data_IF_190618334894
#
_entry.id   IF_190618334894
#
_cell.length_a   1.000
_cell.length_b   1.000
_cell.length_c   1.000
_cell.angle_alpha   90.00
_cell.angle_beta   90.00
_cell.angle_gamma   90.00
#
_symmetry.space_group_name_H-M   'P 1'
#
loop_
_entity.id
_entity.type
_entity.pdbx_description
1 polymer ?
#
# COMPACT_ATOMS: atom_id res chain seq x y z
N UNK A 1 -2.72 -0.89 26.10
CA UNK A 1 -4.22 -0.71 25.47
C UNK A 1 -4.12 -1.47 24.04
N UNK A 2 -4.38 -2.55 23.85
CA UNK A 2 -4.23 -3.14 22.56
C UNK A 2 -5.36 -2.34 21.41
N UNK A 3 -5.06 -1.38 20.68
CA UNK A 3 -5.51 -0.91 19.73
C UNK A 3 -5.76 -1.57 18.93
N UNK A 4 -7.14 -1.66 18.58
CA UNK A 4 -7.71 -2.58 17.36
C UNK A 4 -7.65 -2.05 16.41
N UNK A 5 -6.56 -2.57 15.40
CA UNK A 5 -6.26 -1.95 14.45
C UNK A 5 -7.21 -2.74 13.05
N UNK A 6 -8.38 -2.42 13.33
CA UNK A 6 -9.55 -3.59 12.65
C UNK A 6 -10.24 -2.34 11.30
N UNK A 7 -10.18 -2.41 10.18
CA UNK A 7 -10.51 -1.77 9.31
C UNK A 7 -11.59 -2.14 8.74
N UNK A 8 -12.53 -1.44 8.37
CA UNK A 8 -14.02 -1.99 8.01
C UNK A 8 -14.51 -0.94 6.69
N UNK A 9 -14.72 -1.87 6.00
CA UNK A 9 -15.89 -1.78 4.50
C UNK A 9 -17.36 -2.24 4.63
N UNK A 10 -18.39 -1.71 4.19
CA UNK A 10 -19.76 -2.60 4.17
C UNK A 10 -20.01 -1.96 2.62
N UNK A 11 -20.76 -2.79 1.67
CA UNK A 11 -21.30 -2.84 0.51
C UNK A 11 -22.72 -2.58 0.24
N UNK A 12 -23.77 -2.02 0.46
CA UNK A 12 -25.40 -2.25 0.45
C UNK A 12 -25.68 -2.09 -0.88
N UNK A 13 -26.53 -3.39 -1.52
CA UNK A 13 -26.98 -3.42 -2.75
C UNK A 13 -27.96 -4.56 -2.76
N UNK A 14 -28.86 -4.50 -3.56
CA UNK A 14 -29.99 -5.21 -4.07
C UNK A 14 -29.82 -6.49 -4.35
N UNK A 15 -30.41 -7.31 -4.17
CA UNK A 15 -30.01 -8.72 -4.65
C UNK A 15 -30.56 -9.99 -3.98
N UNK A 16 -29.41 -11.37 -4.55
CA UNK A 16 -29.61 -12.47 -3.86
C UNK A 16 -29.00 -12.94 -2.88
N UNK A 17 -28.57 -13.11 -1.84
CA UNK A 17 -27.51 -13.23 -0.57
C UNK A 17 -26.21 -14.32 -1.76
N UNK A 18 -26.87 -15.16 -2.23
CA UNK A 18 -26.24 -16.51 -2.25
C UNK A 18 -25.29 -16.23 -3.80
N UNK A 19 -24.15 -16.82 -3.01
CA UNK A 19 -22.57 -16.41 -4.29
C UNK A 19 -22.25 -15.02 -3.92
N UNK A 20 -22.60 -13.79 -3.23
CA UNK A 20 -22.10 -12.76 -3.46
C UNK A 20 -20.54 -12.95 -2.51
N UNK A 21 -20.46 -13.57 -1.63
CA UNK A 21 -19.38 -13.68 -0.76
C UNK A 21 -18.20 -14.51 -1.52
N UNK A 22 -18.49 -15.42 -2.14
CA UNK A 22 -18.05 -16.19 -2.76
C UNK A 22 -17.61 -15.57 -4.27
N UNK A 23 -18.12 -14.85 -4.81
CA UNK A 23 -17.38 -13.92 -5.82
C UNK A 23 -16.73 -12.09 -5.35
N UNK A 24 -17.25 -12.26 -4.24
CA UNK A 24 -16.16 -10.99 -3.00
C UNK A 24 -14.69 -11.68 -2.96
N UNK A 25 -15.07 -12.87 -2.44
CA UNK A 25 -13.57 -13.64 -1.53
C UNK A 25 -12.43 -13.63 -3.30
N UNK A 26 -13.06 -13.77 -4.54
CA UNK A 26 -12.06 -14.14 -5.53
C UNK A 26 -11.44 -13.17 -5.89
N UNK A 27 -12.66 -11.57 -6.19
CA UNK A 27 -12.28 -10.67 -6.19
C UNK A 27 -11.02 -9.74 -5.34
N UNK A 28 -11.16 -9.95 -4.21
CA UNK A 28 -10.67 -9.80 -3.17
C UNK A 28 -9.14 -10.91 -3.13
N UNK A 29 -9.24 -12.17 -3.53
CA UNK A 29 -7.62 -12.68 -3.33
C UNK A 29 -6.91 -12.03 -4.99
N UNK A 30 -7.72 -11.63 -5.94
CA UNK A 30 -6.62 -11.36 -6.90
C UNK A 30 -6.49 -10.14 -6.75
N UNK A 31 -7.26 -9.24 -5.88
CA UNK A 31 -6.50 -7.84 -5.71
C UNK A 31 -5.44 -7.72 -4.40
N UNK A 32 -5.33 -8.96 -3.26
CA UNK A 32 -4.53 -9.38 -2.50
C UNK A 32 -2.85 -9.36 -3.51
N UNK A 33 -3.15 -10.32 -4.09
CA UNK A 33 -2.41 -11.09 -4.84
C UNK A 33 -1.72 -9.90 -5.54
N UNK A 34 -1.94 -9.12 -6.71
CA UNK A 34 -1.80 -7.96 -7.34
C UNK A 34 -0.81 -7.35 -6.31
N UNK A 35 -1.54 -7.33 -5.50
CA UNK A 35 -0.90 -5.75 -4.24
C UNK A 35 0.15 -6.36 -3.13
N UNK A 36 1.18 -8.04 -3.82
CA UNK A 36 1.98 -8.59 -3.12
C UNK A 36 1.22 -8.99 -1.81
N UNK A 37 0.21 -9.54 -1.41
CA UNK A 37 -0.44 -10.21 -0.27
C UNK A 37 -1.19 -11.62 -1.03
N UNK A 38 -0.04 -13.03 -0.95
CA UNK A 38 -0.89 -13.81 -1.14
C UNK A 38 -1.53 -14.50 -0.77
N UNK A 39 -2.53 -14.91 -0.98
CA UNK A 39 -3.30 -15.83 0.13
C UNK A 39 -3.00 -17.58 0.54
N UNK A 40 -2.38 -17.37 1.35
CA UNK A 40 -2.07 -18.42 2.33
C UNK A 40 -3.46 -19.73 2.33
N UNK A 41 -4.61 -19.23 3.17
CA UNK A 41 -5.36 -20.07 3.46
C UNK A 41 -6.97 -19.42 3.39
N UNK A 42 -7.69 -19.88 2.84
CA UNK A 42 -8.95 -19.78 2.66
C UNK A 42 -9.93 -20.44 3.41
N UNK A 43 -10.83 -20.10 4.21
CA UNK A 43 -11.78 -20.82 4.78
C UNK A 43 -13.54 -20.28 4.62
N UNK A 44 -14.07 -20.95 4.30
CA UNK A 44 -15.45 -20.57 4.67
C UNK A 44 -16.54 -21.79 5.73
N UNK A 45 -16.34 -20.87 6.14
CA UNK A 45 -16.74 -21.80 7.91
C UNK A 45 -18.35 -21.59 7.96
N UNK A 46 -19.06 -20.98 7.21
CA UNK A 46 -20.50 -21.17 6.97
C UNK A 46 -21.44 -20.54 6.09
N UNK A 47 -22.09 -20.30 5.46
CA UNK A 47 -23.03 -19.79 3.71
C UNK A 47 -22.83 -18.56 4.21
N UNK A 48 -22.88 -17.58 4.93
CA UNK A 48 -22.39 -16.62 5.44
C UNK A 48 -21.53 -15.96 5.66
N UNK A 49 -20.30 -16.59 5.76
CA UNK A 49 -18.80 -16.34 6.53
C UNK A 49 -17.83 -16.77 5.52
N UNK A 50 -16.73 -15.98 4.66
CA UNK A 50 -15.73 -16.49 4.21
C UNK A 50 -14.56 -15.78 4.97
N UNK A 51 -13.38 -16.48 5.22
CA UNK A 51 -12.11 -15.60 5.54
C UNK A 51 -10.97 -16.20 4.60
N UNK A 52 -10.61 -15.05 4.56
CA UNK A 52 -8.89 -15.52 3.63
C UNK A 52 -7.86 -14.43 4.34
N UNK A 53 -6.64 -15.24 4.84
CA UNK A 53 -5.47 -14.94 5.38
C UNK A 53 -4.49 -15.33 4.62
N UNK A 54 -3.28 -13.97 4.67
CA UNK A 54 -2.18 -13.77 4.35
C UNK A 54 -1.03 -13.46 5.14
N UNK A 55 0.13 -13.46 5.03
CA UNK A 55 1.38 -12.66 6.02
C UNK A 55 1.01 -11.88 6.80
N UNK A 56 0.61 -10.45 5.67
CA UNK A 56 0.28 -9.65 6.53
C UNK A 56 -1.20 -9.19 6.86
N UNK A 57 -2.46 -9.84 6.35
CA UNK A 57 -3.46 -9.24 6.56
C UNK A 57 -4.41 -10.98 7.22
N UNK A 58 -5.51 -10.73 7.76
CA UNK A 58 -6.75 -11.52 8.28
C UNK A 58 -7.78 -10.57 7.11
N UNK A 59 -8.72 -11.46 6.32
CA UNK A 59 -9.72 -10.13 5.97
C UNK A 59 -10.88 -11.71 6.05
N UNK A 60 -11.63 -10.86 6.57
CA UNK A 60 -13.11 -11.66 7.03
C UNK A 60 -14.66 -10.92 6.17
N UNK A 61 -14.51 -11.46 5.20
CA UNK A 61 -16.48 -11.21 4.89
C UNK A 61 -17.29 -11.86 5.33
N UNK A 62 -18.79 -10.91 5.71
CA UNK A 62 -19.54 -11.73 6.27
C UNK A 62 -20.91 -10.87 5.67
N UNK A 63 -22.12 -11.84 5.51
CA UNK A 63 -23.38 -11.17 4.93
C UNK A 63 -23.85 -10.52 6.76
N UNK A 64 -24.14 -8.95 6.35
CA UNK A 64 -24.72 -8.37 7.22
C UNK A 64 -26.08 -8.53 7.23
N UNK A 65 -26.66 -8.53 8.75
CA UNK A 65 -27.74 -8.00 8.88
C UNK A 65 -29.04 -7.16 7.56
N UNK A 66 -29.65 -7.47 7.25
CA UNK A 66 -30.49 -7.58 6.02
C UNK A 66 -30.95 -5.39 7.36
N UNK A 67 -30.24 -4.43 5.91
CA UNK A 67 -31.18 -3.40 6.54
C UNK A 67 -32.87 -3.07 7.07
N UNK A 68 -32.78 -2.69 7.52
CA UNK A 68 -34.38 -2.07 7.81
C UNK A 68 -35.09 -1.59 6.81
N UNK A 69 -35.22 -2.59 5.89
CA UNK A 69 -36.03 -1.86 4.94
C UNK A 69 -38.09 -1.56 4.99
N UNK A 70 -38.19 -0.71 4.57
CA UNK A 70 -39.84 -0.15 4.71
C UNK A 70 -40.22 -1.67 4.45
N UNK A 71 -41.35 -2.44 5.47
CA UNK A 71 -41.86 -3.88 5.15
C UNK A 71 -43.51 -3.21 3.75
N UNK A 72 -42.56 -3.28 2.08
CA UNK A 72 -43.41 -2.38 1.44
C UNK A 72 -43.46 -4.35 0.77
N UNK A 73 -45.10 -4.72 0.61
CA UNK A 73 -45.20 -6.06 0.15
C UNK A 73 -45.15 -5.94 -1.43
N UNK A 74 -44.17 -6.23 -2.20
CA UNK A 74 -43.58 -6.32 -3.60
C UNK A 74 -42.69 -6.79 -3.99
N UNK A 75 -42.10 -8.25 -4.79
CA UNK A 75 -41.19 -8.17 -5.67
C UNK A 75 -39.88 -7.70 -6.39
N UNK A 76 -39.42 -6.82 -5.41
CA UNK A 76 -37.97 -5.99 -5.41
C UNK A 76 -36.82 -7.36 -4.57
N UNK A 77 -35.77 -7.46 -5.69
CA UNK A 77 -35.07 -7.87 -4.49
C UNK A 77 -34.67 -7.59 -3.21
N UNK A 78 -34.12 -8.41 -2.40
CA UNK A 78 -33.98 -7.71 -0.92
C UNK A 78 -32.95 -6.93 -0.91
N UNK A 79 -32.88 -6.33 -0.35
CA UNK A 79 -32.12 -5.57 0.10
C UNK A 79 -30.75 -6.18 1.01
N UNK A 80 -29.42 -6.57 0.48
CA UNK A 80 -28.44 -7.04 1.23
C UNK A 80 -27.30 -6.17 1.61
N UNK A 81 -26.38 -6.75 2.56
CA UNK A 81 -25.48 -5.74 3.04
C UNK A 81 -24.16 -7.33 3.13
N UNK A 82 -23.12 -6.90 2.52
CA UNK A 82 -21.82 -7.42 2.68
C UNK A 82 -20.99 -6.42 3.59
N UNK A 83 -20.32 -7.32 4.70
CA UNK A 83 -19.51 -6.74 5.59
C UNK A 83 -17.80 -7.14 5.31
N UNK A 84 -17.12 -6.67 5.31
CA UNK A 84 -15.70 -6.72 4.80
C UNK A 84 -14.99 -6.21 6.38
N UNK A 85 -13.99 -6.82 6.64
CA UNK A 85 -13.09 -6.43 7.61
C UNK A 85 -11.43 -6.61 7.59
N UNK A 86 -10.50 -6.08 7.62
CA UNK A 86 -9.17 -6.06 7.45
C UNK A 86 -8.72 -5.66 8.64
N UNK A 87 -7.57 -7.36 9.50
CA UNK A 87 -6.73 -6.84 10.50
C UNK A 87 -5.75 -7.09 9.85
N UNK A 88 -4.99 -6.46 10.28
CA UNK A 88 -3.15 -6.79 10.44
C UNK A 88 -3.14 -8.06 11.07
N UNK A 89 -2.26 -8.52 10.57
CA UNK A 89 -1.50 -9.25 12.00
C UNK A 89 -0.49 -8.98 13.16
N UNK A 90 -0.13 -8.03 12.40
CA UNK A 90 1.22 -7.17 13.36
C UNK A 90 0.97 -5.82 13.35
N UNK A 91 -0.32 -5.63 13.93
CA UNK A 91 -0.79 -3.87 14.37
C UNK A 91 0.23 -3.39 14.48
N UNK A 92 1.28 -3.21 15.40
CA UNK A 92 2.16 -2.66 15.79
C UNK A 92 3.13 -2.23 14.55
N UNK A 93 2.97 -2.80 13.62
CA UNK A 93 4.42 -2.63 12.61
C UNK A 93 3.49 -2.69 11.09
N UNK A 94 2.19 -2.48 11.25
CA UNK A 94 1.58 -1.45 10.02
C UNK A 94 1.18 -0.51 9.88
N UNK A 95 1.59 -0.09 8.73
CA UNK A 95 1.18 1.43 8.37
C UNK A 95 -0.64 0.85 8.03
N UNK A 96 -1.28 2.44 8.93
CA UNK A 96 -2.48 2.40 8.88
C UNK A 96 -3.35 2.46 7.45
N UNK A 97 -2.10 3.89 6.46
CA UNK A 97 -2.74 4.50 5.51
C UNK A 97 -2.63 3.83 4.44
N UNK A 98 -1.79 2.57 4.24
CA UNK A 98 -1.73 1.60 3.31
C UNK A 98 -2.84 0.75 4.00
N UNK A 99 -3.01 -0.02 4.95
CA UNK A 99 -4.49 -0.96 5.07
C UNK A 99 -5.29 -0.23 4.45
N UNK A 100 -5.62 0.92 4.95
CA UNK A 100 -6.69 1.72 4.44
C UNK A 100 -7.12 2.16 2.90
N UNK A 101 -5.67 2.58 2.08
CA UNK A 101 -5.44 2.58 0.83
C UNK A 101 -5.81 1.09 0.24
N UNK A 102 -5.55 0.04 0.90
CA UNK A 102 -5.83 -1.43 0.25
C UNK A 102 -7.08 -1.68 0.42
N UNK A 103 -8.05 -1.39 1.49
CA UNK A 103 -9.20 -1.45 1.93
C UNK A 103 -10.36 -0.18 0.60
N UNK A 104 -9.86 0.65 0.24
CA UNK A 104 -10.21 1.37 -0.76
C UNK A 104 -10.15 0.69 -1.98
N UNK A 105 -9.51 0.03 -2.48
CA UNK A 105 -9.25 -0.40 -3.69
C UNK A 105 -9.47 -1.62 -3.72
N UNK A 106 -10.10 -2.31 -2.96
CA UNK A 106 -10.74 -3.61 -2.21
C UNK A 106 -12.09 -3.05 -2.50
N UNK A 107 -12.82 -2.11 -2.11
CA UNK A 107 -13.99 -1.85 -2.19
C UNK A 107 -14.66 -1.24 -3.53
N UNK A 108 -13.70 -0.30 -4.31
CA UNK A 108 -13.33 0.19 -5.69
C UNK A 108 -13.99 -0.52 -6.54
N UNK A 109 -13.07 -1.94 -6.29
CA UNK A 109 -13.51 -3.33 -7.18
C UNK A 109 -14.68 -4.07 -6.87
N UNK A 110 -15.02 -3.97 -5.79
CA UNK A 110 -16.52 -4.39 -5.71
C UNK A 110 -17.93 -3.88 -5.56
N UNK A 111 -17.63 -2.61 -5.58
CA UNK A 111 -18.71 -1.55 -6.24
C UNK A 111 -19.48 -1.92 -6.94
N UNK A 112 -18.97 -2.00 -8.46
CA UNK A 112 -19.26 -2.84 -9.50
C UNK A 112 -19.79 -3.88 -9.78
N UNK A 113 -19.13 -4.98 -9.26
CA UNK A 113 -19.60 -6.19 -9.30
C UNK A 113 -20.98 -7.05 -8.20
N UNK A 114 -20.76 -5.69 -7.05
CA UNK A 114 -22.37 -6.00 -6.95
C UNK A 114 -23.43 -4.86 -6.87
N UNK A 115 -23.10 -4.17 -7.90
CA UNK A 115 -23.47 -3.29 -8.35
C UNK A 115 -24.32 -2.76 -6.96
N UNK A 116 -23.29 -2.29 -5.76
CA UNK A 116 -23.64 -1.75 -4.93
C UNK A 116 -23.94 0.05 -5.06
N UNK A 117 -25.53 0.20 -4.23
CA UNK A 117 -25.89 1.76 -4.47
C UNK A 117 -24.86 2.56 -3.20
N UNK A 118 -24.61 1.80 -2.06
CA UNK A 118 -24.24 2.75 -0.84
C UNK A 118 -23.12 1.61 -0.43
N UNK A 119 -22.27 3.00 0.25
CA UNK A 119 -20.66 1.92 0.58
C UNK A 119 -20.51 2.49 1.97
N UNK A 120 -20.10 2.12 3.12
CA UNK A 120 -19.71 1.99 3.91
C UNK A 120 -18.35 2.35 4.67
N UNK A 121 -17.92 3.14 4.75
CA UNK A 121 -16.07 3.46 4.60
C UNK A 121 -15.98 3.38 6.12
N UNK A 122 -14.91 2.80 6.65
CA UNK A 122 -14.15 2.90 8.19
C UNK A 122 -14.66 2.77 8.79
N UNK A 123 -16.16 3.47 8.90
CA UNK A 123 -17.20 3.19 9.87
C UNK A 123 -18.69 2.90 9.63
N UNK A 124 -19.36 2.05 9.94
CA UNK A 124 -20.56 1.62 9.42
C UNK A 124 -21.94 2.65 9.68
N UNK A 125 -21.62 3.62 10.09
CA UNK A 125 -22.52 4.98 10.39
C UNK A 125 -21.70 5.70 8.88
N UNK A 126 -20.98 5.85 8.61
CA UNK A 126 -20.01 6.06 7.64
C UNK A 126 -20.48 6.07 6.31
N UNK A 127 -21.97 6.24 5.85
CA UNK A 127 -22.23 5.92 4.23
C UNK A 127 -22.53 7.08 3.46
N UNK A 128 -21.82 6.53 1.99
CA UNK A 128 -21.94 7.14 0.89
C UNK A 128 -22.27 6.51 -0.01
N UNK A 129 -22.90 7.53 -0.91
CA UNK A 129 -23.74 6.80 -2.22
C UNK A 129 -22.61 6.43 -3.02
N UNK A 130 -22.68 5.34 -3.97
CA UNK A 130 -21.93 4.85 -5.20
C UNK A 130 -21.08 5.92 -5.64
N UNK A 131 -21.97 6.70 -6.53
CA UNK A 131 -20.99 7.88 -7.15
C UNK A 131 -20.32 8.92 -5.97
N UNK A 132 -20.54 9.29 -5.08
CA UNK A 132 -19.84 9.90 -3.65
C UNK A 132 -18.50 9.00 -3.60
N UNK A 133 -18.33 7.85 -3.25
CA UNK A 133 -17.58 6.99 -3.28
C UNK A 133 -16.44 7.16 -4.27
N UNK A 134 -17.25 6.99 -5.75
CA UNK A 134 -16.19 6.62 -6.68
C UNK A 134 -15.30 7.78 -7.42
N UNK A 135 -16.09 8.72 -7.30
CA UNK A 135 -15.58 9.92 -7.48
C UNK A 135 -14.40 10.61 -6.40
N UNK A 136 -14.10 9.82 -5.58
CA UNK A 136 -12.76 9.73 -4.99
C UNK A 136 -11.70 9.22 -5.89
N UNK A 137 -12.00 8.71 -6.57
CA UNK A 137 -11.06 7.89 -8.01
C UNK A 137 -10.51 8.15 -9.14
N UNK A 138 -11.45 9.54 -9.57
CA UNK A 138 -11.60 9.88 -10.98
C UNK A 138 -10.62 10.97 -11.18
N UNK A 139 -9.58 11.03 -10.06
CA UNK A 139 -8.54 11.58 -10.58
C UNK A 139 -7.25 10.58 -10.32
N UNK A 140 -7.35 9.67 -9.93
CA UNK A 140 -6.63 8.32 -9.95
C UNK A 140 -6.48 7.77 -11.80
N UNK A 141 -7.49 7.72 -12.36
CA UNK A 141 -7.65 7.44 -13.71
C UNK A 141 -6.79 8.55 -14.13
N UNK A 142 -7.09 9.70 -14.37
CA UNK A 142 -6.12 10.75 -14.92
C UNK A 142 -4.57 10.96 -14.77
N UNK A 143 -4.14 9.54 -13.70
CA UNK A 143 -2.65 9.73 -13.47
C UNK A 143 -2.15 8.05 -13.91
N UNK A 144 -2.71 7.23 -15.05
CA UNK A 144 -2.22 6.16 -15.62
C UNK A 144 -1.42 7.32 -16.99
N UNK A 145 -0.06 6.63 -17.26
CA UNK A 145 0.61 7.51 -18.24
C UNK A 145 0.09 7.34 -19.64
N UNK A 146 -0.58 8.28 -20.21
CA UNK A 146 -1.32 8.40 -21.74
C UNK A 146 -0.13 7.40 -21.91
N UNK A 147 -0.65 6.04 -22.82
CA UNK A 147 0.81 5.78 -23.79
C UNK A 147 1.54 7.05 -24.20
N UNK A 148 2.47 6.96 -23.91
CA UNK A 148 3.24 7.74 -24.71
C UNK A 148 3.40 7.18 -25.88
N UNK A 149 3.08 8.00 -27.09
CA UNK A 149 3.02 7.35 -28.29
C UNK A 149 4.40 7.90 -28.80
N UNK A 150 5.14 6.40 -28.11
CA UNK A 150 6.39 6.67 -28.39
C UNK A 150 6.60 7.11 -29.64
N UNK A 151 6.75 8.14 -30.34
CA UNK A 151 6.89 8.33 -31.89
C UNK A 151 8.26 8.59 -31.97
N UNK A 152 8.72 8.46 -30.96
CA UNK A 152 10.90 8.34 -30.70
C UNK A 152 11.06 7.06 -30.34
N UNK A 153 11.28 5.84 -31.41
CA UNK A 153 11.68 4.80 -30.76
C UNK A 153 12.75 4.85 -29.71
N UNK A 154 12.80 4.79 -28.68
CA UNK A 154 14.18 4.77 -27.55
C UNK A 154 15.19 4.14 -27.77
N UNK A 155 15.43 3.23 -28.75
CA UNK A 155 16.32 2.64 -29.21
C UNK A 155 16.11 2.57 -30.73
N UNK A 156 16.98 3.12 -31.02
CA UNK A 156 17.33 3.57 -32.59
C UNK A 156 18.28 1.84 -32.90
N UNK A 157 18.12 1.65 -34.07
CA UNK A 157 19.08 0.34 -34.59
C UNK A 157 20.40 0.31 -33.92
N UNK A 158 21.30 -0.87 -33.98
CA UNK A 158 22.55 -0.64 -33.43
C UNK A 158 23.20 0.31 -34.70
N UNK A 159 23.13 0.00 -35.85
CA UNK A 159 23.57 0.33 -36.46
C UNK A 159 22.78 2.16 -37.01
N UNK A 160 22.21 2.41 -36.58
CA UNK A 160 22.26 4.45 -36.46
C UNK A 160 23.08 4.98 -35.61
N UNK A 161 22.53 4.34 -34.19
CA UNK A 161 23.60 4.52 -33.27
C UNK A 161 24.79 4.06 -33.07
N UNK A 162 25.45 3.40 -33.95
CA UNK A 162 26.71 3.09 -34.41
C UNK A 162 27.53 4.25 -35.10
N UNK A 163 27.07 4.68 -35.94
CA UNK A 163 27.32 5.83 -37.54
C UNK A 163 27.52 6.64 -36.48
N UNK A 164 26.55 7.18 -35.66
CA UNK A 164 26.34 8.35 -34.90
C UNK A 164 27.04 8.74 -34.06
N UNK A 165 27.71 7.43 -33.31
CA UNK A 165 28.85 7.52 -32.80
C UNK A 165 30.13 7.78 -33.25
N UNK A 166 30.28 6.93 -34.10
CA UNK A 166 31.62 6.95 -35.31
C UNK A 166 31.98 8.63 -35.46
N UNK A 167 30.57 9.17 -35.96
CA UNK A 167 30.90 10.44 -36.61
C UNK A 167 30.88 11.37 -34.96
N UNK A 168 30.79 11.61 -33.92
CA UNK A 168 30.89 11.67 -32.84
C UNK A 168 32.46 11.49 -32.31
N UNK A 169 33.06 10.18 -32.52
CA UNK A 169 34.92 9.99 -32.52
C UNK A 169 35.11 10.40 -33.05
N UNK A 170 34.77 10.46 -34.85
CA UNK A 170 35.99 11.01 -35.55
C UNK A 170 36.02 12.58 -35.40
N UNK A 171 35.14 13.33 -34.91
CA UNK A 171 34.83 14.70 -34.59
C UNK A 171 35.58 15.15 -33.51
N UNK A 172 35.40 14.11 -32.36
CA UNK A 172 36.42 14.41 -31.27
C UNK A 172 37.90 14.00 -31.64
N UNK A 173 38.72 13.14 -32.80
CA UNK A 173 39.61 12.84 -33.01
C UNK A 173 39.85 14.03 -33.91
N UNK A 174 39.40 14.25 -34.56
CA UNK A 174 39.83 15.44 -35.81
C UNK A 174 39.86 17.15 -34.69
N UNK A 175 39.35 17.23 -33.57
CA UNK A 175 39.23 18.29 -32.76
C UNK A 175 40.41 18.32 -32.55
N UNK A 176 41.46 16.75 -31.56
CA UNK A 176 42.53 16.51 -31.22
C UNK A 176 44.09 16.59 -32.13
N UNK A 177 44.02 16.94 -32.98
CA UNK A 177 44.70 16.79 -33.65
C UNK A 177 45.22 18.47 -34.55
N UNK A 178 43.90 19.39 -33.92
CA UNK A 178 44.80 20.78 -33.87
C UNK A 178 45.51 20.88 -32.63
N UNK A 179 46.84 20.90 -32.52
CA UNK A 179 47.84 21.45 -31.91
C UNK A 179 46.81 21.76 -30.43
N UNK A 180 47.93 21.93 -29.06
CA UNK A 180 47.31 22.89 -28.06
C UNK A 180 47.64 23.45 -27.96
N UNK A 181 46.60 24.73 -28.15
CA UNK A 181 46.87 26.12 -26.92
C UNK A 181 47.41 25.83 -25.57
N UNK A 182 48.08 26.71 -24.85
CA UNK A 182 48.74 26.46 -23.63
C UNK A 182 47.32 26.59 -22.52
N UNK A 183 47.24 25.29 -21.61
CA UNK A 183 46.10 25.68 -20.98
C UNK A 183 46.59 27.03 -19.98
N UNK A 184 45.29 27.67 -20.14
CA UNK A 184 44.84 28.79 -19.95
C UNK A 184 43.83 28.26 -18.25
N UNK A 185 44.78 28.40 -17.39
CA UNK A 185 43.63 27.69 -16.54
C UNK A 185 41.91 28.85 -16.47
N UNK A 186 41.16 28.22 -16.51
CA UNK A 186 39.94 29.25 -16.64
C UNK A 186 39.92 28.43 -15.10
N UNK A 187 39.52 29.55 -14.13
CA UNK A 187 39.24 29.65 -12.91
C UNK A 187 37.63 29.98 -12.73
N UNK A 188 36.86 28.78 -12.75
CA UNK A 188 35.52 29.48 -12.76
C UNK A 188 34.70 27.47 -12.22
N UNK A 189 35.02 26.99 -10.95
CA UNK A 189 34.14 26.02 -10.25
C UNK A 189 33.85 27.07 -8.85
N UNK A 190 33.20 28.08 -9.15
CA UNK A 190 32.81 29.08 -7.88
C UNK A 190 31.23 28.88 -7.83
N UNK A 191 30.91 27.55 -7.49
CA UNK A 191 29.23 27.54 -7.13
C UNK A 191 29.27 25.67 -6.70
N UNK A 192 29.17 25.39 -5.75
CA UNK A 192 28.28 24.03 -4.73
C UNK A 192 29.54 23.49 -3.75
N UNK A 193 29.81 24.77 -2.92
CA UNK A 193 30.22 24.26 -1.73
C UNK A 193 30.01 25.07 -0.63
N UNK A 194 28.63 25.52 -0.62
CA UNK A 194 27.86 25.72 0.82
C UNK A 194 27.06 24.38 0.88
N UNK A 195 27.15 24.43 3.07
CA UNK A 195 26.41 23.13 2.96
C UNK A 195 27.54 21.98 3.63
N UNK A 196 28.90 21.81 4.36
CA UNK A 196 29.26 20.49 4.71
C UNK A 196 30.19 21.59 5.87
N UNK A 197 29.58 22.61 6.92
CA UNK A 197 30.70 23.29 7.91
C UNK A 197 30.10 23.74 9.18
N UNK A 198 29.06 22.60 9.51
CA UNK A 198 28.10 23.14 10.46
C UNK A 198 27.45 21.69 10.92
N UNK A 199 28.65 20.81 12.38
CA UNK A 199 28.41 20.38 13.12
C UNK A 199 29.71 19.49 13.59
N UNK A 200 31.17 20.27 13.26
CA UNK A 200 32.09 19.51 13.94
C UNK A 200 32.84 20.96 14.69
N UNK A 201 31.78 21.31 15.86
CA UNK A 201 32.47 22.08 17.14
C UNK A 201 31.57 22.11 17.94
N UNK A 202 31.73 21.38 19.42
CA UNK A 202 30.90 21.46 20.35
C UNK A 202 30.50 20.53 21.23
N UNK A 203 31.38 19.51 21.94
CA UNK A 203 31.57 19.23 23.50
C UNK A 203 32.64 18.25 23.47
N UNK A 204 33.92 18.75 24.25
CA UNK A 204 34.89 17.53 24.96
C UNK A 204 34.84 17.54 26.45
N UNK A 205 34.94 16.74 26.50
CA UNK A 205 35.58 16.13 28.06
C UNK A 205 34.66 16.29 28.97
N UNK A 206 34.08 15.28 29.68
CA UNK A 206 34.29 14.75 31.11
C UNK A 206 34.68 12.61 31.30
N UNK A 207 35.70 12.77 31.32
CA UNK A 207 36.33 11.47 31.29
C UNK A 207 35.63 11.08 32.53
N UNK A 208 35.59 9.97 33.25
CA UNK A 208 36.05 8.83 34.26
C UNK A 208 35.25 7.27 34.07
N UNK A 209 36.56 6.05 33.57
CA UNK A 209 36.93 5.39 33.22
C UNK A 209 35.86 4.67 34.32
N UNK A 210 35.77 2.96 33.40
CA UNK A 210 35.90 2.03 33.43
C UNK A 210 35.71 0.68 34.28
N UNK A 211 34.94 -0.70 33.39
CA UNK A 211 34.99 -1.89 33.73
C UNK A 211 34.33 -2.36 34.67
N UNK A 212 33.72 -3.51 34.88
CA UNK A 212 32.89 -4.44 35.40
C UNK A 212 33.48 -5.61 35.88
N UNK A 213 32.82 -6.55 36.58
CA UNK A 213 32.58 -8.12 36.60
C UNK A 213 31.25 -8.51 37.81
N UNK A 214 30.61 -9.36 36.43
CA UNK A 214 29.73 -10.67 37.25
C UNK A 214 29.44 -10.95 38.49
N UNK A 215 28.23 -11.70 38.58
CA UNK A 215 27.56 -13.06 39.38
C UNK A 215 26.63 -12.23 40.33
N UNK A 216 25.34 -12.97 40.51
CA UNK A 216 24.97 -13.58 41.22
C UNK A 216 23.38 -14.65 40.86
N UNK A 217 23.64 -15.72 40.54
CA UNK A 217 22.18 -16.69 40.65
C UNK A 217 21.81 -16.99 42.01
N UNK A 218 21.17 -17.32 42.63
CA UNK A 218 20.67 -18.43 43.39
C UNK A 218 19.34 -17.65 44.64
N UNK A 219 18.49 -17.69 44.45
CA UNK A 219 17.47 -19.19 45.20
C UNK A 219 17.11 -19.24 46.15
N UNK A 220 15.80 -19.75 46.72
CA UNK A 220 15.17 -19.96 47.50
C UNK A 220 14.60 -19.09 48.99
N UNK A 221 13.25 -19.39 49.23
CA UNK A 221 12.44 -20.73 49.27
C UNK A 221 10.99 -20.05 50.48
N UNK A 222 10.07 -20.11 49.99
CA UNK A 222 8.93 -20.30 51.22
C UNK A 222 8.57 -19.74 51.68
N UNK A 223 7.16 -19.01 51.82
CA UNK A 223 5.45 -19.54 52.86
C UNK A 223 4.75 -19.25 52.41
N UNK A 224 3.96 -20.75 52.72
CA UNK A 224 2.10 -20.74 52.61
C UNK A 224 2.03 -20.19 53.67
N UNK A 225 0.55 -19.33 53.88
CA UNK A 225 0.00 -19.02 54.75
C UNK A 225 -1.55 -19.01 54.46
N UNK A 226 -2.37 -20.00 54.94
CA UNK A 226 -4.02 -19.70 54.58
C UNK A 226 -4.59 -18.78 55.43
N UNK A 227 -5.71 -18.02 54.97
CA UNK A 227 -6.76 -17.90 55.85
C UNK A 227 -7.58 -16.98 54.52
#
# INVERSE_FOLDING_TARGET
>A
MAQKTQIYGGLIYFGIPSGALAKCSCIIADTLEEYGHSVDQFSARASDVIALTCDHYRLVLRMGNQPDAPEEPQIQPSLQRVEITLQPNFPTHCDTELSEMLMAIIMYRLVPVLAAEHVEWMDPSATLTRSQFLSAFDNVNSMQPQPLTLAQPRFAPIEETAAELERHCSKMQASAFQSPAPVAKLASYQRLTAWAGGLMRGSEHRLVSLIPPLSACAALLKSSGSL
#
